data_IF_323960763484
#
_entry.id   IF_323960763484
#
_cell.length_a   1.000
_cell.length_b   1.000
_cell.length_c   1.000
_cell.angle_alpha   90.00
_cell.angle_beta   90.00
_cell.angle_gamma   90.00
#
_symmetry.space_group_name_H-M   'P 1'
#
loop_
_entity.id
_entity.type
_entity.pdbx_description
1 polymer ?
#
# COMPACT_ATOMS: atom_id res chain seq x y z
N UNK A 1 -3.63 12.66 19.45
CA UNK A 1 -4.33 11.74 18.15
C UNK A 1 -2.55 11.23 17.67
N UNK A 2 -2.57 9.94 17.60
CA UNK A 2 -1.45 9.33 16.38
C UNK A 2 -1.77 9.38 15.30
N UNK A 3 -0.93 9.77 14.28
CA UNK A 3 -1.23 9.79 12.52
C UNK A 3 0.12 9.84 12.00
N UNK A 4 -0.42 9.11 10.66
CA UNK A 4 0.17 8.56 9.56
C UNK A 4 0.52 8.97 8.64
N UNK A 5 1.48 9.18 8.23
CA UNK A 5 1.82 10.11 7.12
C UNK A 5 1.92 9.20 6.08
N UNK A 6 1.27 9.98 4.97
CA UNK A 6 1.04 9.19 3.42
C UNK A 6 2.43 10.10 2.97
N UNK A 7 2.45 11.69 2.96
CA UNK A 7 3.22 12.13 2.04
C UNK A 7 4.14 13.02 2.64
N UNK A 8 4.98 13.57 2.46
CA UNK A 8 6.24 14.18 2.76
C UNK A 8 5.54 15.51 3.37
N UNK A 9 5.32 15.43 4.71
CA UNK A 9 4.98 17.06 5.32
C UNK A 9 6.13 17.78 6.18
N UNK A 10 6.01 19.10 6.16
CA UNK A 10 7.07 19.68 7.56
C UNK A 10 6.14 20.34 8.38
N UNK A 11 6.89 19.67 9.31
CA UNK A 11 6.16 20.47 10.70
C UNK A 11 7.05 21.79 11.47
N UNK A 12 6.25 22.18 11.93
CA UNK A 12 7.11 23.28 13.13
C UNK A 12 6.69 22.60 14.35
N UNK A 13 8.38 22.74 15.07
CA UNK A 13 8.17 22.08 16.32
C UNK A 13 9.01 22.87 16.97
N UNK A 14 8.59 23.68 18.14
CA UNK A 14 9.21 24.41 18.97
C UNK A 14 10.34 25.98 18.14
N UNK A 15 9.35 26.39 17.25
CA UNK A 15 10.34 27.10 16.12
C UNK A 15 11.42 26.02 15.13
N UNK A 16 11.52 25.10 14.98
CA UNK A 16 11.90 24.82 14.00
C UNK A 16 11.15 23.92 12.97
N UNK A 17 11.57 23.40 12.00
CA UNK A 17 11.00 23.02 10.57
C UNK A 17 11.34 21.80 10.94
N UNK A 18 10.86 20.49 10.61
CA UNK A 18 10.84 19.17 10.66
C UNK A 18 10.31 18.48 9.17
N UNK A 19 11.26 17.90 8.83
CA UNK A 19 10.96 17.29 7.71
C UNK A 19 10.35 15.96 7.83
N UNK A 20 8.94 14.97 7.74
CA UNK A 20 8.56 13.83 8.19
C UNK A 20 8.27 13.30 6.98
N UNK A 21 8.56 11.97 6.42
CA UNK A 21 8.92 11.16 5.39
C UNK A 21 7.15 10.14 5.92
N UNK A 22 6.89 9.81 4.67
CA UNK A 22 5.80 9.52 4.49
C UNK A 22 6.26 7.65 5.26
N UNK A 23 5.27 7.26 6.00
CA UNK A 23 5.58 6.02 7.10
C UNK A 23 5.34 6.20 8.24
N UNK A 24 6.06 7.61 8.83
CA UNK A 24 6.13 8.36 10.12
C UNK A 24 4.92 8.33 10.80
N UNK A 25 5.23 8.04 12.05
CA UNK A 25 3.67 8.36 12.70
C UNK A 25 4.09 9.83 13.70
N UNK A 26 2.97 10.43 13.82
CA UNK A 26 2.96 11.68 14.79
C UNK A 26 2.09 11.70 15.45
N UNK A 27 2.62 12.38 16.77
CA UNK A 27 1.42 12.93 17.67
C UNK A 27 1.29 14.45 17.59
N UNK A 28 0.00 14.61 17.46
CA UNK A 28 -1.01 16.23 17.10
C UNK A 28 -1.47 15.91 18.39
N UNK A 29 -1.20 17.04 19.62
CA UNK A 29 -2.16 17.48 20.56
C UNK A 29 -3.24 18.58 20.45
N UNK A 30 -3.52 18.67 19.41
CA UNK A 30 -4.74 19.36 18.86
C UNK A 30 -5.63 19.04 17.38
N UNK A 31 -6.26 18.34 17.53
CA UNK A 31 -7.03 17.48 16.16
C UNK A 31 -7.63 18.42 15.13
N UNK A 32 -7.56 19.80 15.59
CA UNK A 32 -8.24 20.97 14.86
C UNK A 32 -7.06 21.16 13.67
N UNK A 33 -5.89 20.81 14.37
CA UNK A 33 -4.28 21.31 13.10
C UNK A 33 -4.10 20.31 12.04
N UNK A 34 -4.94 19.25 12.33
CA UNK A 34 -4.70 18.03 11.56
C UNK A 34 -6.01 17.98 10.39
N UNK A 35 -6.89 18.72 10.46
CA UNK A 35 -7.94 18.20 9.94
C UNK A 35 -7.82 18.53 8.59
N UNK A 36 -7.17 19.38 8.00
CA UNK A 36 -6.82 20.17 6.58
C UNK A 36 -5.56 18.66 6.26
N UNK A 37 -4.91 18.36 7.17
CA UNK A 37 -4.10 17.71 6.48
C UNK A 37 -4.49 16.29 6.10
N UNK A 38 -5.24 16.04 6.97
CA UNK A 38 -6.65 14.68 6.75
C UNK A 38 -7.31 14.65 5.16
N UNK A 39 -8.31 15.73 5.14
CA UNK A 39 -9.04 16.07 3.93
C UNK A 39 -8.04 15.90 2.95
N UNK A 40 -6.99 16.49 3.02
CA UNK A 40 -5.84 15.99 1.59
C UNK A 40 -5.37 15.55 1.74
N UNK A 41 -5.27 14.43 2.28
CA UNK A 41 -4.87 13.13 1.92
C UNK A 41 -3.64 13.19 2.86
N UNK A 42 -2.40 14.44 3.55
CA UNK A 42 -1.35 13.64 3.19
C UNK A 42 -1.26 12.85 4.60
N UNK A 43 -2.24 12.91 5.83
CA UNK A 43 -2.38 12.09 7.09
C UNK A 43 -3.41 11.42 7.01
N UNK A 44 -3.16 10.20 7.84
CA UNK A 44 -4.50 10.03 8.09
C UNK A 44 -4.67 9.11 9.32
N UNK A 45 -5.96 9.63 10.61
CA UNK A 45 -5.88 8.73 12.30
C UNK A 45 -4.29 7.39 11.98
N UNK A 46 -4.44 7.31 12.83
CA UNK A 46 -3.35 5.86 12.83
C UNK A 46 -4.39 5.05 13.82
N UNK A 47 -5.08 4.47 13.62
CA UNK A 47 -5.74 3.23 14.54
C UNK A 47 -4.99 2.75 15.09
N UNK A 48 -4.73 2.83 16.57
CA UNK A 48 -3.99 2.01 17.47
C UNK A 48 -4.31 0.71 17.68
N UNK A 49 -5.26 0.47 17.21
CA UNK A 49 -5.51 -1.62 16.72
C UNK A 49 -3.43 -1.78 15.80
N UNK A 50 -3.50 -2.77 16.18
CA UNK A 50 -1.77 -3.25 15.64
C UNK A 50 -2.28 -3.90 14.19
N UNK A 51 -3.29 -3.32 13.64
CA UNK A 51 -3.94 -4.33 12.44
C UNK A 51 -2.61 -3.80 11.21
N UNK A 52 -2.21 -5.52 11.01
CA UNK A 52 -1.10 -5.39 9.90
C UNK A 52 -1.91 -5.15 8.25
N UNK A 53 -1.48 -3.89 8.33
CA UNK A 53 -2.12 -3.32 6.58
C UNK A 53 -1.64 -3.80 5.34
N UNK A 54 -0.06 -4.48 5.70
CA UNK A 54 0.57 -4.88 4.59
C UNK A 54 2.13 -5.58 5.51
N UNK A 55 2.35 -6.49 4.26
CA UNK A 55 3.19 -7.63 4.89
C UNK A 55 4.11 -7.68 3.67
N UNK A 56 5.55 -8.05 3.74
CA UNK A 56 6.25 -8.54 3.09
C UNK A 56 6.56 -10.35 3.18
N UNK A 57 6.51 -10.97 2.04
CA UNK A 57 6.44 -12.12 2.08
C UNK A 57 7.51 -12.68 0.92
N UNK A 58 8.11 -13.44 1.39
CA UNK A 58 9.00 -14.59 0.21
C UNK A 58 7.57 -15.53 -0.68
N UNK A 59 7.62 -15.04 -2.06
CA UNK A 59 7.13 -16.20 -2.87
C UNK A 59 8.33 -16.95 -3.22
N UNK A 60 7.73 -18.29 -2.85
CA UNK A 60 8.49 -19.47 -3.59
C UNK A 60 8.37 -19.67 -5.04
N UNK A 61 7.07 -18.90 -5.47
CA UNK A 61 6.86 -19.71 -6.81
C UNK A 61 7.31 -18.44 -7.63
N UNK A 62 7.63 -17.49 -7.37
CA UNK A 62 8.23 -16.12 -7.82
C UNK A 62 9.59 -16.17 -7.71
N UNK A 63 9.98 -16.64 -6.47
CA UNK A 63 11.73 -17.03 -6.00
C UNK A 63 11.94 -15.54 -5.56
N UNK A 64 10.82 -14.46 -5.18
CA UNK A 64 11.17 -13.54 -4.44
C UNK A 64 10.75 -12.64 -2.93
N UNK A 65 10.77 -11.71 -2.40
CA UNK A 65 10.34 -11.16 -1.62
C UNK A 65 8.79 -10.12 -2.94
N UNK A 66 7.78 -10.17 -2.17
CA UNK A 66 6.71 -9.20 -2.41
C UNK A 66 6.04 -8.75 -1.31
N UNK A 67 5.17 -7.72 -1.92
CA UNK A 67 4.40 -7.26 -0.96
C UNK A 67 2.19 -8.06 -0.78
N UNK A 68 1.84 -7.73 0.47
CA UNK A 68 0.40 -8.10 0.53
C UNK A 68 0.10 -7.80 0.99
N UNK A 69 -1.07 -6.98 0.65
CA UNK A 69 -1.34 -5.37 1.48
C UNK A 69 -3.32 -6.05 1.29
N UNK A 70 -3.34 -5.73 2.78
CA UNK A 70 -5.08 -6.14 2.93
C UNK A 70 -6.32 -5.31 3.11
N UNK A 71 -5.90 -3.94 2.12
CA UNK A 71 -6.67 -3.30 1.64
C UNK A 71 -6.12 -2.57 0.60
N UNK A 72 -6.95 -1.62 -0.34
CA UNK A 72 -6.33 -0.74 -1.51
C UNK A 72 -6.17 0.31 -0.52
N UNK A 73 -6.11 0.78 0.25
CA UNK A 73 -5.86 1.75 1.00
C UNK A 73 -4.62 2.26 1.42
N UNK A 74 -4.34 0.95 2.06
CA UNK A 74 -2.39 0.43 2.43
C UNK A 74 -1.79 0.22 1.16
N UNK A 75 -1.63 1.03 -0.06
CA UNK A 75 -0.96 0.36 -1.06
C UNK A 75 -0.41 1.86 -1.02
N UNK A 76 -0.98 2.97 -0.61
CA UNK A 76 -0.26 4.56 -0.15
C UNK A 76 1.08 4.28 0.51
N UNK A 77 1.62 2.93 1.26
CA UNK A 77 2.31 2.33 2.50
C UNK A 77 3.82 1.84 1.59
N UNK A 78 3.35 1.72 0.41
CA UNK A 78 4.20 0.60 -0.46
C UNK A 78 5.14 1.66 -1.37
N UNK A 79 6.80 1.46 -1.19
CA UNK A 79 7.63 2.32 -1.77
C UNK A 79 6.75 2.51 -3.30
N UNK A 80 7.42 2.99 -3.95
CA UNK A 80 6.75 3.20 -5.65
C UNK A 80 8.09 2.41 -6.01
N UNK A 81 7.67 2.07 -7.05
CA UNK A 81 8.34 0.72 -7.80
C UNK A 81 8.14 -0.75 -6.96
N UNK A 82 8.27 -1.00 -6.10
CA UNK A 82 7.56 -2.24 -5.18
C UNK A 82 6.13 -2.45 -5.86
N UNK A 83 6.26 -4.60 -5.83
CA UNK A 83 4.85 -4.82 -6.07
C UNK A 83 4.60 -5.88 -5.02
N UNK A 84 3.40 -5.63 -5.05
CA UNK A 84 2.07 -5.32 -3.90
C UNK A 84 1.07 -6.96 -4.71
N UNK A 85 0.79 -7.32 -3.59
CA UNK A 85 -0.89 -7.93 -4.25
C UNK A 85 -1.76 -7.86 -3.34
N UNK A 86 -2.72 -7.52 -3.77
CA UNK A 86 -4.34 -7.66 -2.83
C UNK A 86 -4.49 -9.15 -2.69
N UNK A 87 -5.50 -9.43 -1.66
CA UNK A 87 -6.27 -10.76 -1.15
C UNK A 87 -6.60 -11.55 -2.41
N UNK A 88 -7.61 -10.63 -3.05
CA UNK A 88 -8.46 -11.12 -4.19
C UNK A 88 -7.89 -11.18 -5.40
N UNK A 89 -6.66 -10.79 -6.06
CA UNK A 89 -5.65 -11.17 -7.06
C UNK A 89 -4.81 -12.09 -6.50
N UNK A 90 -4.52 -12.86 -5.03
CA UNK A 90 -4.37 -14.02 -5.11
C UNK A 90 -5.21 -15.00 -5.38
N UNK A 91 -6.23 -14.20 -4.82
CA UNK A 91 -7.62 -15.65 -4.91
C UNK A 91 -7.66 -15.60 -6.40
N UNK A 92 -7.69 -14.82 -7.55
CA UNK A 92 -7.70 -15.29 -8.98
C UNK A 92 -6.23 -15.71 -9.35
N UNK A 93 -5.57 -15.81 -8.52
CA UNK A 93 -4.36 -16.87 -9.05
C UNK A 93 -4.10 -18.01 -8.66
N UNK A 94 -5.57 -18.16 -7.90
CA UNK A 94 -5.79 -19.91 -7.32
C UNK A 94 -6.08 -20.83 -9.00
N UNK A 95 -5.09 -21.92 -9.06
CA UNK A 95 -5.62 -22.54 -9.92
C UNK A 95 -4.82 -22.27 -11.06
N UNK A 96 -4.15 -21.55 -11.33
CA UNK A 96 -3.12 -21.08 -12.16
C UNK A 96 -1.83 -21.43 -11.81
N UNK A 97 -1.13 -22.00 -13.13
CA UNK A 97 0.61 -22.86 -13.37
C UNK A 97 0.94 -21.61 -12.26
N UNK A 98 2.25 -22.22 -11.93
CA UNK A 98 3.62 -21.46 -11.76
C UNK A 98 4.20 -20.57 -12.41
N UNK A 99 4.18 -21.15 -14.02
CA UNK A 99 4.78 -20.41 -15.18
C UNK A 99 3.34 -19.03 -15.37
N UNK A 100 2.24 -19.50 -15.54
CA UNK A 100 1.27 -18.48 -15.60
C UNK A 100 1.28 -17.37 -14.19
N UNK A 101 1.51 -17.42 -13.13
CA UNK A 101 1.39 -16.77 -11.92
C UNK A 101 2.90 -15.96 -12.20
N UNK A 102 4.07 -15.94 -12.75
CA UNK A 102 5.67 -15.88 -13.27
C UNK A 102 5.03 -14.54 -14.22
N UNK A 103 4.26 -14.73 -15.16
CA UNK A 103 4.14 -13.93 -16.53
C UNK A 103 2.84 -13.28 -15.99
N UNK A 104 2.45 -13.27 -15.11
CA UNK A 104 1.12 -12.09 -14.57
C UNK A 104 1.98 -11.19 -13.64
N UNK A 105 3.16 -11.66 -12.75
CA UNK A 105 4.25 -11.37 -12.25
C UNK A 105 5.03 -10.31 -12.38
N UNK A 106 5.45 -10.61 -13.59
CA UNK A 106 6.41 -9.74 -14.68
C UNK A 106 5.40 -8.89 -15.65
N UNK A 107 4.39 -9.12 -16.63
CA UNK A 107 3.23 -8.08 -16.71
C UNK A 107 3.16 -6.65 -15.99
N UNK A 108 2.87 -7.12 -14.06
CA UNK A 108 2.80 -6.38 -13.04
C UNK A 108 3.58 -5.54 -12.75
N UNK A 109 5.32 -6.31 -12.85
CA UNK A 109 6.45 -5.52 -12.55
C UNK A 109 6.36 -4.27 -13.83
N UNK A 110 6.33 -4.83 -15.18
CA UNK A 110 6.61 -3.72 -16.21
C UNK A 110 5.32 -2.60 -15.93
N UNK A 111 4.25 -2.78 -15.83
CA UNK A 111 3.24 -1.40 -15.34
C UNK A 111 3.17 -1.07 -14.38
N UNK A 112 3.81 -1.23 -13.43
CA UNK A 112 4.48 -0.61 -11.96
C UNK A 112 3.62 -0.73 -11.15
N UNK A 113 3.03 -2.09 -10.78
CA UNK A 113 2.50 -2.59 -9.51
C UNK A 113 0.81 -2.61 -10.03
N UNK A 114 0.27 -1.99 -10.91
CA UNK A 114 -1.12 -1.64 -11.21
C UNK A 114 -1.96 -3.03 -11.28
N UNK A 115 -3.21 -3.34 -10.88
CA UNK A 115 -4.08 -4.49 -11.21
C UNK A 115 -3.97 -5.24 -12.34
N UNK A 116 -3.35 -6.39 -12.50
CA UNK A 116 -3.91 -7.37 -13.68
C UNK A 116 -5.01 -7.92 -12.78
N UNK A 117 -5.85 -8.00 -13.80
CA UNK A 117 -7.25 -8.38 -13.39
C UNK A 117 -7.46 -9.75 -14.33
N UNK A 118 -7.23 -11.07 -14.23
CA UNK A 118 -7.51 -12.25 -15.12
C UNK A 118 -8.69 -12.67 -15.15
N UNK A 119 -9.74 -11.99 -15.34
CA UNK A 119 -10.97 -12.18 -15.55
C UNK A 119 -11.14 -12.66 -17.01
N UNK A 120 -11.05 -13.96 -17.41
CA UNK A 120 -11.30 -14.36 -18.43
C UNK A 120 -12.34 -14.02 -18.82
N UNK A 121 -12.27 -13.44 -21.01
CA UNK A 121 -13.26 -13.04 -21.61
C UNK A 121 -14.68 -14.67 -21.60
N UNK A 122 -15.47 -14.75 -21.07
CA UNK A 122 -16.56 -15.09 -21.21
C UNK A 122 -17.68 -14.45 -21.90
N UNK A 123 -17.89 -14.68 -23.74
CA UNK A 123 -18.81 -13.88 -24.66
C UNK A 123 -20.26 -14.12 -24.00
N UNK A 124 -21.27 -13.76 -24.76
CA UNK A 124 -22.49 -13.70 -24.94
C UNK A 124 -23.69 -13.73 -23.80
N UNK A 125 -24.26 -12.93 -23.81
CA UNK A 125 -24.99 -12.64 -25.40
C UNK A 125 -25.73 -11.45 -25.70
#
# INVERSE_FOLDING_TARGET
MKLFVLKPIKLKKAGRLFDITPGAIVEIKDPRKAHTLIESGHIKPSDETGKVHAARIYSKILCEEVWVVTSPEAISYIPNDEIYYLPEEIRNLKGATPEEIRQIHMIKKEIGGCLVSAKESKGHA
#
